data_IF_967960703939
#
_entry.id   IF_967960703939
#
_cell.length_a   1.000
_cell.length_b   1.000
_cell.length_c   1.000
_cell.angle_alpha   90.00
_cell.angle_beta   90.00
_cell.angle_gamma   90.00
#
_symmetry.space_group_name_H-M   'P 1'
#
loop_
_entity.id
_entity.type
_entity.pdbx_description
1 polymer ?
#
# COMPACT_ATOMS: atom_id res chain seq x y z
N UNK A 1 15.27 -21.56 3.57
CA UNK A 1 14.19 -20.99 2.97
C UNK A 1 13.41 -20.26 3.54
N UNK A 2 13.36 -18.73 3.89
CA UNK A 2 12.20 -18.42 4.91
C UNK A 2 10.88 -18.19 4.02
N UNK A 3 9.96 -19.07 4.88
CA UNK A 3 8.56 -19.05 4.84
C UNK A 3 8.04 -17.65 4.84
N UNK A 4 7.62 -17.04 3.41
CA UNK A 4 7.81 -15.36 3.13
C UNK A 4 6.30 -15.33 4.20
N UNK A 5 6.55 -14.64 5.25
CA UNK A 5 5.41 -14.39 5.98
C UNK A 5 4.94 -12.98 5.05
N UNK A 6 6.10 -12.04 5.12
CA UNK A 6 5.60 -11.16 4.24
C UNK A 6 4.65 -10.81 3.17
N UNK A 7 4.43 -12.36 2.44
CA UNK A 7 3.47 -12.58 1.37
C UNK A 7 1.85 -13.28 1.86
N UNK A 8 2.02 -13.77 3.45
CA UNK A 8 0.69 -13.86 3.98
C UNK A 8 0.24 -12.86 4.44
N UNK A 9 1.31 -11.86 4.91
CA UNK A 9 0.92 -10.51 4.93
C UNK A 9 0.33 -9.93 4.36
N UNK A 10 0.70 -9.26 3.05
CA UNK A 10 0.22 -8.73 2.18
C UNK A 10 -0.87 -9.23 1.64
N UNK A 11 -1.34 -10.96 1.66
CA UNK A 11 -2.40 -11.44 0.72
C UNK A 11 -3.93 -11.19 1.92
N UNK A 12 -3.93 -10.99 2.84
CA UNK A 12 -4.38 -11.26 4.52
C UNK A 12 -4.85 -9.71 4.23
N UNK A 13 -3.88 -8.26 3.79
CA UNK A 13 -4.39 -7.36 4.04
C UNK A 13 -5.41 -7.43 2.23
N UNK A 14 -4.58 -8.03 1.37
CA UNK A 14 -5.28 -8.22 0.17
C UNK A 14 -6.85 -8.52 0.17
N UNK A 15 -7.13 -9.62 1.40
CA UNK A 15 -8.29 -10.27 1.36
C UNK A 15 -9.57 -9.29 1.97
N UNK A 16 -8.98 -8.92 2.44
CA UNK A 16 -10.23 -7.70 3.38
C UNK A 16 -10.22 -6.41 2.39
N UNK A 17 -10.05 -5.69 1.27
CA UNK A 17 -10.55 -5.15 0.83
C UNK A 17 -9.43 -4.87 -1.32
N UNK A 18 -10.32 -5.74 -1.67
CA UNK A 18 -10.09 -6.24 -3.53
C UNK A 18 -10.30 -5.01 -3.81
N UNK A 19 -11.07 -4.28 -3.81
CA UNK A 19 -11.22 -3.11 -4.40
C UNK A 19 -10.04 -2.22 -4.31
N UNK A 20 -9.71 -1.82 -2.64
CA UNK A 20 -7.98 -0.73 -2.40
C UNK A 20 -6.93 -1.60 -3.25
N UNK A 21 -6.86 -3.14 -3.30
CA UNK A 21 -5.96 -3.86 -4.01
C UNK A 21 -5.64 -3.44 -5.36
N UNK A 22 -6.58 -3.98 -6.33
CA UNK A 22 -6.94 -3.71 -7.79
C UNK A 22 -6.77 -2.01 -8.04
N UNK A 23 -7.37 -1.51 -7.04
CA UNK A 23 -7.03 0.59 -6.80
C UNK A 23 -5.25 0.27 -6.96
N UNK A 24 -4.78 0.06 -6.06
CA UNK A 24 -3.14 0.04 -6.14
C UNK A 24 -2.19 -0.65 -7.37
N UNK A 25 -2.87 -1.60 -7.51
CA UNK A 25 -1.97 -1.82 -9.00
C UNK A 25 -2.25 -1.38 -10.14
N UNK A 26 -3.74 -0.41 -10.20
CA UNK A 26 -4.24 0.50 -11.63
C UNK A 26 -3.46 1.66 -11.49
N UNK A 27 -3.06 2.08 -10.27
CA UNK A 27 -2.10 3.83 -9.94
C UNK A 27 -0.74 3.09 -10.53
N UNK A 28 -0.60 2.10 -10.05
CA UNK A 28 1.10 1.70 -10.40
C UNK A 28 1.38 1.52 -11.43
N UNK A 29 0.52 0.62 -12.43
CA UNK A 29 0.15 0.72 -13.86
C UNK A 29 0.48 2.32 -14.55
N UNK A 30 -0.93 3.05 -14.11
CA UNK A 30 -0.87 4.25 -14.71
C UNK A 30 0.35 4.77 -14.42
N UNK A 31 0.64 4.60 -13.29
CA UNK A 31 2.08 5.43 -12.74
C UNK A 31 3.15 5.04 -13.98
N UNK A 32 3.65 3.61 -13.91
CA UNK A 32 4.28 3.49 -14.98
C UNK A 32 3.80 3.91 -16.72
N UNK A 33 3.17 3.91 -16.72
CA UNK A 33 2.78 4.76 -18.05
C UNK A 33 3.07 6.06 -18.29
N UNK A 34 3.40 6.61 -17.11
CA UNK A 34 3.71 8.13 -17.25
C UNK A 34 4.67 8.68 -18.19
N UNK A 35 5.32 8.06 -19.06
CA UNK A 35 6.61 8.21 -19.65
C UNK A 35 5.86 8.43 -21.03
N UNK A 36 5.66 7.27 -21.55
CA UNK A 36 5.02 7.15 -22.38
C UNK A 36 4.01 7.56 -23.09
N UNK A 37 2.54 8.32 -22.19
CA UNK A 37 1.90 9.56 -21.96
C UNK A 37 2.71 10.94 -22.51
N UNK A 38 3.49 11.27 -21.91
CA UNK A 38 4.52 12.50 -22.01
C UNK A 38 4.92 12.71 -23.57
N UNK A 39 5.58 11.11 -23.90
CA UNK A 39 6.27 11.35 -25.35
C UNK A 39 4.74 11.29 -26.41
N UNK A 40 3.64 11.00 -26.04
CA UNK A 40 2.89 10.73 -26.87
C UNK A 40 1.99 12.55 -26.56
N UNK A 41 2.09 12.76 -25.52
CA UNK A 41 1.57 14.26 -25.27
C UNK A 41 2.40 15.03 -26.36
N UNK A 42 3.71 15.05 -26.04
CA UNK A 42 4.45 16.06 -26.91
C UNK A 42 4.79 15.43 -28.07
N UNK A 43 4.47 14.28 -28.62
CA UNK A 43 4.22 14.34 -30.22
C UNK A 43 3.34 15.04 -30.68
N UNK A 44 2.12 14.80 -30.16
CA UNK A 44 0.66 15.46 -30.73
C UNK A 44 0.98 16.89 -30.77
N UNK A 45 1.63 17.69 -29.71
CA UNK A 45 1.77 19.19 -29.67
C UNK A 45 2.59 19.32 -31.03
N UNK A 46 3.84 19.00 -30.79
CA UNK A 46 5.01 19.07 -32.03
C UNK A 46 4.12 18.79 -33.09
N UNK A 47 3.35 17.68 -33.50
CA UNK A 47 2.56 17.44 -35.08
C UNK A 47 1.63 19.19 -35.24
N UNK A 48 0.62 19.33 -34.18
CA UNK A 48 -0.26 20.63 -34.39
C UNK A 48 0.49 21.65 -34.37
N UNK A 49 1.74 22.24 -34.02
CA UNK A 49 2.49 23.45 -33.75
C UNK A 49 2.98 23.02 -35.77
N UNK A 50 3.68 22.19 -35.98
CA UNK A 50 4.22 22.05 -37.87
C UNK A 50 2.57 22.12 -38.75
N UNK A 51 1.40 21.60 -38.47
CA UNK A 51 0.29 21.38 -39.42
C UNK A 51 -0.22 23.18 -39.53
N UNK A 52 0.04 23.72 -37.81
CA UNK A 52 -0.49 25.32 -37.92
C UNK A 52 -1.75 25.00 -37.42
N UNK A 53 -2.21 24.36 -37.17
CA UNK A 53 -3.44 23.43 -36.61
C UNK A 53 -3.68 24.24 -35.06
N UNK A 54 -5.25 23.92 -34.94
CA UNK A 54 -5.49 24.39 -33.68
C UNK A 54 -5.00 24.15 -32.15
N UNK A 55 -3.84 24.39 -31.38
CA UNK A 55 -3.63 23.78 -30.51
C UNK A 55 -4.42 23.82 -29.44
N UNK A 56 -5.53 23.97 -29.18
CA UNK A 56 -6.81 24.26 -28.17
C UNK A 56 -6.86 22.66 -27.74
N UNK A 57 -6.37 21.77 -28.83
CA UNK A 57 -7.06 20.50 -28.81
C UNK A 57 -5.83 19.68 -27.99
N UNK A 58 -4.50 20.06 -28.55
CA UNK A 58 -3.24 19.21 -27.89
C UNK A 58 -2.95 19.84 -26.54
N UNK A 59 -3.30 21.72 -26.31
CA UNK A 59 -3.21 21.39 -24.82
C UNK A 59 -4.15 21.25 -23.65
N UNK A 60 -4.94 21.03 -23.84
CA UNK A 60 -6.61 20.21 -23.26
C UNK A 60 -5.95 19.42 -22.87
N UNK A 61 -5.39 18.02 -24.03
CA UNK A 61 -4.65 16.46 -23.55
C UNK A 61 -3.42 16.90 -23.11
N UNK A 62 -2.91 17.80 -22.80
CA UNK A 62 -1.66 17.94 -21.91
C UNK A 62 -1.87 18.28 -20.41
N UNK A 63 -3.05 19.00 -20.45
CA UNK A 63 -3.74 19.66 -18.96
C UNK A 63 -4.43 18.26 -18.54
N UNK A 64 -5.31 17.48 -19.13
CA UNK A 64 -5.45 16.40 -18.32
C UNK A 64 -4.81 15.66 -18.22
N UNK A 65 -3.25 15.11 -18.54
CA UNK A 65 -2.70 14.57 -18.36
C UNK A 65 -1.85 14.72 -17.32
N UNK A 66 -1.89 16.13 -17.19
CA UNK A 66 -1.11 16.69 -15.81
C UNK A 66 -1.90 16.91 -14.71
N UNK A 67 -3.00 16.72 -15.18
CA UNK A 67 -4.25 16.94 -13.71
C UNK A 67 -4.07 15.28 -13.21
N UNK A 68 -4.43 14.32 -14.11
CA UNK A 68 -4.40 13.26 -13.76
C UNK A 68 -3.08 12.51 -12.93
N UNK A 69 -1.74 13.17 -13.43
CA UNK A 69 -0.38 12.84 -12.81
C UNK A 69 -0.84 13.53 -11.42
N UNK A 70 -1.00 15.09 -11.08
CA UNK A 70 -0.95 15.34 -9.93
C UNK A 70 -2.14 14.69 -8.51
N UNK A 71 -3.25 13.79 -9.30
CA UNK A 71 -4.10 13.39 -8.65
C UNK A 71 -3.21 11.30 -8.17
N UNK A 72 -2.64 11.06 -9.16
CA UNK A 72 -1.90 9.90 -9.26
C UNK A 72 -1.54 9.76 -7.81
N UNK A 73 -0.65 10.54 -7.38
CA UNK A 73 0.20 10.70 -6.41
C UNK A 73 -0.18 10.58 -4.50
N UNK A 74 -1.25 11.83 -4.24
CA UNK A 74 -1.90 11.82 -3.12
C UNK A 74 -3.01 10.32 -3.08
N UNK A 75 -3.71 10.03 -4.21
CA UNK A 75 -4.13 8.85 -4.58
C UNK A 75 -3.39 7.62 -3.61
N UNK A 76 -1.94 7.11 -4.38
CA UNK A 76 -1.76 6.15 -4.17
C UNK A 76 -1.05 6.51 -2.77
N UNK A 77 -0.61 7.50 -1.82
CA UNK A 77 -0.46 7.55 -0.42
C UNK A 77 -1.66 7.35 0.48
N UNK A 78 -2.97 8.19 -0.38
CA UNK A 78 -3.87 7.65 0.28
C UNK A 78 -4.15 6.30 0.91
N UNK A 79 -4.09 5.31 -0.54
CA UNK A 79 -4.35 3.79 -0.58
C UNK A 79 -3.30 3.47 0.58
N UNK A 80 -1.64 3.80 0.31
CA UNK A 80 -0.97 3.10 1.27
C UNK A 80 -1.15 3.30 2.62
N UNK A 81 -1.54 4.87 3.20
CA UNK A 81 -1.85 4.78 4.68
C UNK A 81 -2.96 4.00 5.05
N UNK A 82 -4.04 3.88 4.26
CA UNK A 82 -4.78 3.37 4.89
C UNK A 82 -4.92 1.68 4.99
N UNK A 83 -3.76 1.17 4.09
CA UNK A 83 -3.58 -0.12 4.04
C UNK A 83 -2.39 -0.29 5.38
N UNK A 84 -1.94 0.17 5.71
CA UNK A 84 -0.89 0.28 6.94
C UNK A 84 -1.60 0.96 8.26
N UNK A 85 -2.56 1.45 8.00
CA UNK A 85 -3.50 1.30 9.15
C UNK A 85 -4.13 0.24 10.12
N UNK A 86 -4.70 -0.37 8.91
CA UNK A 86 -5.80 -1.86 8.76
C UNK A 86 -4.35 -2.67 9.05
N UNK A 87 -3.31 -2.69 8.59
CA UNK A 87 -1.82 -3.34 8.94
C UNK A 87 -1.67 -3.89 10.65
N UNK A 88 -1.79 -1.83 10.76
CA UNK A 88 -1.29 -1.95 12.30
C UNK A 88 -2.59 -2.49 13.15
N UNK A 89 -3.38 -2.09 12.77
CA UNK A 89 -4.55 -2.21 13.74
C UNK A 89 -4.61 -4.12 14.29
N UNK A 90 -4.43 -5.10 12.88
CA UNK A 90 -4.10 -6.18 13.10
C UNK A 90 -2.92 -6.66 13.77
N UNK A 91 -2.02 -5.87 13.92
CA UNK A 91 -1.18 -6.25 14.41
C UNK A 91 -0.79 -6.14 16.27
N UNK A 92 -1.49 -5.01 16.61
CA UNK A 92 -1.56 -4.57 17.57
C UNK A 92 -2.67 -5.75 18.63
N UNK A 93 -3.52 -6.18 17.66
CA UNK A 93 -4.36 -6.71 18.42
C UNK A 93 -3.92 -8.26 18.43
N UNK A 94 -3.30 -8.71 17.92
CA UNK A 94 -2.05 -9.93 17.46
C UNK A 94 -1.29 -9.42 18.99
N UNK A 95 -0.25 -8.54 19.35
CA UNK A 95 -0.11 -8.36 20.33
C UNK A 95 -0.53 -8.65 21.70
N UNK A 96 -1.75 -7.72 21.55
CA UNK A 96 -2.40 -7.74 23.11
C UNK A 96 -3.27 -9.21 23.46
N UNK A 97 -3.50 -9.84 22.22
CA UNK A 97 -3.43 -11.36 22.16
C UNK A 97 -2.68 -11.82 22.92
N UNK A 98 -1.67 -12.02 22.40
CA UNK A 98 -0.21 -12.79 22.84
C UNK A 98 0.41 -12.31 24.29
N UNK A 99 0.07 -11.41 24.34
CA UNK A 99 0.80 -10.79 25.74
C UNK A 99 -0.55 -11.25 26.99
N UNK A 100 -1.82 -11.52 26.82
CA UNK A 100 -3.12 -11.70 27.71
C UNK A 100 -3.30 -13.03 27.54
N UNK A 101 -2.96 -13.90 26.26
CA UNK A 101 -3.08 -15.60 26.24
C UNK A 101 -1.73 -16.00 27.09
N UNK A 102 -0.81 -15.82 27.10
CA UNK A 102 0.23 -16.78 27.85
C UNK A 102 -0.48 -17.02 30.16
N UNK A 103 -0.86 -18.21 29.94
CA UNK A 103 -1.49 -18.96 31.53
C UNK A 103 0.05 -17.82 32.43
N UNK A 104 -0.58 -17.50 33.12
CA UNK A 104 0.47 -16.33 34.48
C UNK A 104 1.11 -17.39 34.69
N UNK A 105 2.77 -16.92 35.04
CA UNK A 105 3.82 -17.64 35.52
C UNK A 105 3.50 -18.22 37.23
N UNK A 106 2.04 -18.62 37.51
CA UNK A 106 1.90 -19.55 38.74
C UNK A 106 1.98 -21.15 38.17
N UNK A 107 2.58 -21.38 36.96
CA UNK A 107 3.09 -22.61 36.86
C UNK A 107 4.71 -22.76 37.86
N UNK A 108 5.24 -21.50 37.69
CA UNK A 108 6.59 -21.10 37.93
C UNK A 108 6.49 -20.69 39.67
N UNK A 109 4.97 -20.30 39.95
CA UNK A 109 4.79 -20.29 41.80
C UNK A 109 4.37 -22.03 42.34
N UNK A 110 4.63 -22.96 41.66
CA UNK A 110 4.41 -24.50 41.96
C UNK A 110 4.79 -24.10 43.51
N UNK A 111 4.59 -24.43 44.56
CA UNK A 111 4.73 -24.73 46.14
C UNK A 111 5.66 -26.01 46.37
N UNK A 112 6.33 -27.01 45.12
CA UNK A 112 7.01 -27.48 44.63
C UNK A 112 8.29 -26.87 44.93
N UNK A 113 8.44 -25.86 44.11
CA UNK A 113 9.85 -25.16 44.16
C UNK A 113 10.29 -24.79 45.18
N UNK A 114 9.38 -23.76 46.18
CA UNK A 114 9.37 -23.42 47.31
C UNK A 114 9.91 -24.46 48.36
N UNK A 115 9.76 -25.90 48.15
CA UNK A 115 10.11 -26.59 49.29
C UNK A 115 11.67 -26.88 48.84
N UNK A 116 12.36 -26.60 47.96
CA UNK A 116 13.46 -27.13 47.21
C UNK A 116 14.56 -25.77 47.73
N UNK A 117 13.89 -24.66 47.97
CA UNK A 117 14.93 -23.57 48.17
C UNK A 117 14.81 -23.25 49.49
N UNK A 118 14.00 -24.31 50.51
CA UNK A 118 13.92 -24.02 52.20
C UNK A 118 15.27 -24.94 52.81
N UNK A 119 16.24 -24.02 52.31
CA UNK A 119 17.99 -24.34 53.14
C UNK A 119 17.57 -23.33 54.54
#
# INVERSE_FOLDING_TARGET
MRDRQEFRFFVVLFRASPGLATAWWLLLLLRGAMPALLAVATGVLVASVRDGESLSAPLTFVGVVFVLFQVLTPLQQAVSANLGAVAGDWMNDRLMVATVSPPGMGHLESSELADDLGV
#
